data_IF_747824810100
#
_entry.id   IF_747824810100
#
_cell.length_a   1.000
_cell.length_b   1.000
_cell.length_c   1.000
_cell.angle_alpha   90.00
_cell.angle_beta   90.00
_cell.angle_gamma   90.00
#
_symmetry.space_group_name_H-M   'P 1'
#
loop_
_entity.id
_entity.type
_entity.pdbx_description
1 polymer ?
#
# COMPACT_ATOMS: atom_id res chain seq x y z
N UNK A 1 5.61 -8.99 5.52
CA UNK A 1 5.10 -8.83 4.25
C UNK A 1 3.84 -8.24 3.38
N UNK A 2 4.10 -7.17 3.18
CA UNK A 2 2.72 -6.95 2.49
C UNK A 2 2.46 -7.05 0.99
N UNK A 3 1.55 -6.77 0.40
CA UNK A 3 0.70 -7.62 -1.08
C UNK A 3 1.48 -8.40 -1.56
N UNK A 4 2.18 -9.97 -1.70
CA UNK A 4 2.53 -10.85 -2.62
C UNK A 4 1.97 -10.74 -3.86
N UNK A 5 2.74 -10.89 -4.83
CA UNK A 5 2.49 -10.86 -6.37
C UNK A 5 3.22 -12.70 -6.93
N UNK A 6 2.41 -12.41 -7.53
CA UNK A 6 2.45 -13.37 -8.28
C UNK A 6 4.02 -13.17 -9.51
N UNK A 7 4.30 -14.74 -9.55
CA UNK A 7 6.09 -14.28 -10.35
C UNK A 7 5.56 -13.83 -12.46
N UNK A 8 4.94 -14.07 -12.58
CA UNK A 8 3.98 -13.53 -14.26
C UNK A 8 4.23 -12.05 -14.38
N UNK A 9 4.44 -11.15 -13.20
CA UNK A 9 4.60 -9.69 -13.22
C UNK A 9 6.42 -8.70 -14.34
N UNK A 10 6.68 -10.02 -14.57
CA UNK A 10 7.83 -9.59 -14.32
C UNK A 10 9.19 -9.50 -13.64
N UNK A 11 8.77 -9.98 -12.29
CA UNK A 11 9.88 -9.50 -11.52
C UNK A 11 9.79 -10.92 -10.78
N UNK A 12 11.07 -11.34 -10.29
CA UNK A 12 11.15 -12.49 -9.29
C UNK A 12 11.50 -12.05 -8.17
N UNK A 13 10.29 -12.66 -7.09
CA UNK A 13 10.40 -12.47 -5.63
C UNK A 13 11.09 -14.28 -5.18
N UNK A 14 11.85 -14.56 -5.66
CA UNK A 14 12.14 -15.63 -4.89
C UNK A 14 11.59 -16.13 -4.57
N UNK A 15 11.53 -17.13 -2.86
CA UNK A 15 10.80 -17.78 -2.40
C UNK A 15 10.88 -16.81 -0.89
N UNK A 16 10.48 -16.02 -0.93
CA UNK A 16 10.11 -15.14 0.29
C UNK A 16 9.96 -16.15 1.74
N UNK A 17 9.76 -15.74 2.56
CA UNK A 17 9.02 -16.70 3.76
C UNK A 17 8.95 -15.47 4.84
N UNK A 18 7.75 -15.44 5.37
CA UNK A 18 7.16 -14.27 6.73
C UNK A 18 6.86 -14.58 7.35
N UNK A 19 6.50 -14.36 8.52
CA UNK A 19 5.77 -14.52 9.49
C UNK A 19 4.30 -13.81 9.73
N UNK A 20 4.08 -12.88 9.09
CA UNK A 20 3.10 -11.76 8.52
C UNK A 20 2.85 -11.53 7.55
N UNK A 21 1.64 -11.82 6.95
CA UNK A 21 1.23 -11.19 5.18
C UNK A 21 0.19 -10.37 5.37
N UNK A 22 0.22 -9.10 5.25
CA UNK A 22 -0.48 -8.05 5.25
C UNK A 22 -1.26 -8.08 3.58
N UNK A 23 -2.84 -8.10 3.12
CA UNK A 23 -3.54 -7.79 1.75
C UNK A 23 -4.16 -6.86 1.85
N UNK A 24 -3.80 -5.76 1.16
CA UNK A 24 -4.55 -4.66 0.61
C UNK A 24 -6.02 -4.84 0.30
N UNK A 25 -6.12 -5.62 -0.79
CA UNK A 25 -7.42 -6.05 -1.02
C UNK A 25 -7.36 -7.43 -1.98
N UNK A 26 -8.60 -8.04 -2.56
CA UNK A 26 -8.18 -9.56 -3.13
C UNK A 26 -7.89 -8.71 -4.81
N UNK A 27 -6.76 -9.00 -5.20
CA UNK A 27 -6.40 -8.91 -6.37
C UNK A 27 -5.32 -9.46 -6.95
N UNK A 28 -5.20 -10.28 -8.05
CA UNK A 28 -4.07 -11.69 -8.38
C UNK A 28 -2.86 -10.89 -8.42
N UNK A 29 -2.68 -9.62 -9.03
CA UNK A 29 -1.35 -9.04 -8.84
C UNK A 29 -0.74 -8.23 -6.82
N UNK A 30 -2.00 -9.04 -6.10
CA UNK A 30 -1.90 -8.24 -4.63
C UNK A 30 -2.03 -9.44 -3.74
N UNK A 31 -2.08 -10.38 -4.11
CA UNK A 31 -3.17 -11.23 -2.97
C UNK A 31 -2.35 -12.79 -2.97
N UNK A 32 -0.93 -13.16 -4.00
CA UNK A 32 -0.48 -14.47 -3.63
C UNK A 32 0.37 -14.53 -2.79
N UNK A 33 -0.56 -15.13 -1.76
CA UNK A 33 0.00 -15.72 -0.50
C UNK A 33 0.29 -16.83 -0.47
N UNK A 34 -0.04 -17.52 -1.62
CA UNK A 34 0.73 -19.50 -2.31
C UNK A 34 2.00 -19.14 -2.32
N UNK A 35 2.46 -18.00 -2.68
CA UNK A 35 4.32 -17.61 -2.72
C UNK A 35 5.03 -17.13 -1.79
N UNK A 36 4.27 -17.75 -0.62
CA UNK A 36 5.25 -16.89 0.71
C UNK A 36 5.48 -18.37 1.06
N UNK A 37 6.45 -18.55 1.69
CA UNK A 37 6.85 -19.89 2.60
C UNK A 37 6.49 -19.40 4.02
N UNK A 38 6.83 -20.56 4.77
CA UNK A 38 6.24 -20.72 6.31
C UNK A 38 4.89 -20.84 6.19
N UNK A 39 4.60 -20.25 8.00
CA UNK A 39 3.24 -20.64 8.09
C UNK A 39 2.56 -19.25 8.59
N UNK A 40 2.40 -18.35 7.84
CA UNK A 40 2.13 -17.17 7.92
C UNK A 40 0.90 -16.43 8.56
N UNK A 41 0.73 -15.61 9.46
CA UNK A 41 -0.47 -14.95 10.02
C UNK A 41 -0.83 -14.04 9.00
N UNK A 42 -2.06 -14.04 8.36
CA UNK A 42 -2.45 -13.57 7.61
C UNK A 42 -3.88 -12.27 8.01
N UNK A 43 -3.57 -11.27 7.62
CA UNK A 43 -4.19 -9.94 7.81
C UNK A 43 -4.65 -9.34 6.37
N UNK A 44 -6.00 -9.23 6.04
CA UNK A 44 -6.70 -9.04 4.86
C UNK A 44 -8.00 -8.65 4.95
N UNK A 45 -8.41 -7.96 6.34
CA UNK A 45 -9.52 -7.13 6.44
C UNK A 45 -9.10 -6.19 7.21
N UNK A 46 -9.97 -5.28 7.20
CA UNK A 46 -9.93 -3.90 8.33
C UNK A 46 -9.74 -4.22 9.52
N UNK A 47 -9.01 -3.50 10.65
CA UNK A 47 -9.55 -4.06 12.33
C UNK A 47 -7.84 -3.76 12.62
N UNK A 48 -8.13 -4.00 13.87
CA UNK A 48 -6.85 -3.76 14.79
C UNK A 48 -6.31 -5.22 15.18
N UNK A 49 -5.27 -5.54 14.77
CA UNK A 49 -4.32 -6.84 14.85
C UNK A 49 -3.04 -6.69 16.28
N UNK A 50 -2.84 -7.57 16.98
CA UNK A 50 -1.25 -7.59 17.44
C UNK A 50 -1.34 -8.97 17.15
N UNK A 51 0.25 -9.37 16.66
CA UNK A 51 0.66 -10.51 16.21
C UNK A 51 2.42 -10.94 16.33
N UNK A 52 2.87 -11.11 17.18
CA UNK A 52 4.37 -11.42 17.39
C UNK A 52 4.57 -10.29 17.77
N UNK A 53 3.94 -9.23 18.84
CA UNK A 53 4.54 -7.74 19.26
C UNK A 53 4.46 -6.60 18.39
N UNK A 54 3.97 -6.94 17.11
CA UNK A 54 3.36 -6.24 15.95
C UNK A 54 2.28 -5.66 16.10
N UNK A 55 2.06 -4.59 16.45
CA UNK A 55 0.88 -3.86 16.18
C UNK A 55 0.48 -3.56 14.39
N UNK A 56 -0.91 -3.76 14.33
CA UNK A 56 -1.56 -3.75 13.03
C UNK A 56 -2.81 -3.24 12.71
N UNK A 57 -2.85 -1.78 11.94
CA UNK A 57 -4.32 -1.21 12.61
C UNK A 57 -4.31 -0.97 10.29
N UNK A 58 -5.78 -1.95 9.94
CA UNK A 58 -6.08 -2.14 8.85
C UNK A 58 -7.31 -0.97 8.58
N UNK A 59 -7.07 -0.11 7.74
CA UNK A 59 -8.30 1.01 7.56
C UNK A 59 -9.00 0.87 6.58
N UNK A 60 -10.73 0.87 6.39
CA UNK A 60 -10.98 0.90 5.15
C UNK A 60 -10.84 1.90 4.24
N UNK A 61 -10.43 1.74 2.96
CA UNK A 61 -10.04 2.49 1.78
C UNK A 61 -10.64 2.25 0.38
N UNK A 62 -10.45 2.69 -0.78
CA UNK A 62 -11.01 2.37 -1.97
C UNK A 62 -10.61 2.33 -2.61
N UNK A 63 -10.01 1.58 -4.03
CA UNK A 63 -8.89 1.22 -4.82
C UNK A 63 -9.64 2.50 -5.54
N UNK A 64 -10.84 2.87 -6.13
CA UNK A 64 -11.52 4.46 -6.82
C UNK A 64 -12.06 5.52 -5.95
N UNK A 65 -12.08 6.60 -6.40
CA UNK A 65 -12.76 7.95 -6.31
C UNK A 65 -14.28 7.61 -5.80
N UNK A 66 -15.15 6.52 -6.14
CA UNK A 66 -16.63 6.39 -6.52
C UNK A 66 -17.29 5.50 -5.36
N UNK A 67 -15.99 5.32 -4.49
CA UNK A 67 -16.60 4.19 -2.65
C UNK A 67 -16.38 2.92 -3.29
N UNK A 68 -15.43 2.70 -4.16
CA UNK A 68 -15.29 1.40 -4.71
C UNK A 68 -16.00 0.22 -6.09
N UNK A 69 -16.76 1.46 -6.60
CA UNK A 69 -17.74 0.95 -7.15
C UNK A 69 -17.65 0.49 -8.39
N UNK A 70 -16.11 0.92 -9.03
CA UNK A 70 -15.33 0.78 -9.98
C UNK A 70 -14.56 -0.65 -9.85
N UNK A 71 -14.04 -0.48 -8.67
CA UNK A 71 -12.08 -1.41 -8.59
C UNK A 71 -12.36 -2.09 -6.92
N UNK A 72 -13.54 -1.51 -6.14
CA UNK A 72 -13.76 -1.90 -5.24
C UNK A 72 -12.63 -1.78 -4.07
N UNK A 73 -12.64 -2.68 -3.01
CA UNK A 73 -12.27 -1.60 -1.67
C UNK A 73 -10.62 -2.37 -1.59
N UNK A 74 -10.13 -1.02 -0.83
CA UNK A 74 -8.82 -1.14 -0.67
C UNK A 74 -8.09 -1.59 1.20
N UNK A 75 -7.48 -1.37 1.60
CA UNK A 75 -7.05 -1.76 3.20
C UNK A 75 -5.83 -1.04 3.01
N UNK A 76 -5.63 0.13 3.86
CA UNK A 76 -4.63 0.61 4.44
C UNK A 76 -4.32 -0.12 5.42
N UNK A 77 -2.43 -0.20 5.48
CA UNK A 77 -2.00 -0.80 7.05
C UNK A 77 -0.94 0.12 7.55
N UNK A 78 -1.58 0.23 8.96
CA UNK A 78 -0.78 1.00 9.66
C UNK A 78 0.29 0.03 10.09
N UNK A 79 1.57 -0.27 10.62
CA UNK A 79 2.20 -1.47 11.05
C UNK A 79 3.49 -0.70 12.03
N UNK A 80 3.32 -1.03 13.46
CA UNK A 80 4.17 -0.24 14.52
C UNK A 80 4.91 -1.78 14.76
N UNK A 81 6.41 -1.97 14.55
CA UNK A 81 7.35 -2.72 14.38
C UNK A 81 8.72 -2.04 15.02
N UNK A 82 9.14 -2.62 15.96
CA UNK A 82 10.43 -2.23 17.00
C UNK A 82 10.46 -0.25 17.06
N UNK A 83 9.32 0.25 17.42
CA UNK A 83 8.91 1.50 17.57
C UNK A 83 8.56 2.27 16.26
N UNK A 84 9.13 1.97 14.84
CA UNK A 84 8.66 2.66 14.05
C UNK A 84 7.44 1.96 13.27
N UNK A 85 6.85 3.33 12.77
CA UNK A 85 5.26 3.19 12.31
C UNK A 85 5.50 3.14 10.77
N UNK A 86 5.08 2.31 10.32
CA UNK A 86 5.04 2.06 8.44
C UNK A 86 3.78 2.07 8.25
N UNK A 87 3.67 2.98 7.02
CA UNK A 87 2.11 2.85 6.69
C UNK A 87 2.06 2.35 5.20
N UNK A 88 1.31 1.45 4.95
CA UNK A 88 1.05 0.98 3.26
C UNK A 88 0.50 1.29 3.06
N UNK A 89 -0.32 2.38 2.10
CA UNK A 89 -1.35 2.71 1.51
C UNK A 89 -1.84 1.68 0.37
N UNK A 90 -1.75 0.60 -0.02
CA UNK A 90 -2.07 -0.69 -1.08
C UNK A 90 -2.16 0.22 -2.23
N UNK A 91 -3.53 0.01 -2.99
CA UNK A 91 -3.73 0.26 -4.10
C UNK A 91 -4.73 1.81 -3.93
N UNK A 92 -4.57 2.91 -3.13
CA UNK A 92 -5.41 4.13 -2.92
C UNK A 92 -6.02 4.40 -4.75
N UNK A 93 -6.89 5.03 -4.66
CA UNK A 93 -7.65 5.31 -5.37
C UNK A 93 -8.43 6.91 -5.29
N UNK A 94 -8.48 6.84 -4.02
CA UNK A 94 -8.84 8.66 -3.40
C UNK A 94 -8.03 9.11 -2.86
N UNK A 95 -7.93 10.85 -2.36
CA UNK A 95 -7.49 11.54 -1.43
C UNK A 95 -8.50 10.96 0.11
N UNK A 96 -7.73 10.78 1.38
CA UNK A 96 -7.68 10.41 2.39
C UNK A 96 -8.78 11.25 3.04
N UNK A 97 -10.15 10.93 4.02
CA UNK A 97 -11.04 11.61 4.11
C UNK A 97 -10.32 12.27 5.53
N UNK A 98 -11.00 13.49 6.55
CA UNK A 98 -10.50 13.28 7.75
C UNK A 98 -10.64 12.47 8.73
N UNK A 99 -11.36 11.49 9.03
CA UNK A 99 -11.74 10.37 9.89
C UNK A 99 -10.54 9.57 9.43
N UNK A 100 -9.97 8.74 8.09
CA UNK A 100 -8.92 8.30 7.93
C UNK A 100 -7.80 8.95 8.30
N UNK A 101 -7.71 9.99 8.30
CA UNK A 101 -6.55 10.85 8.45
C UNK A 101 -6.55 10.92 10.19
N UNK A 102 -7.31 10.90 10.99
CA UNK A 102 -7.36 10.74 12.07
C UNK A 102 -7.04 9.69 12.67
N UNK A 103 -7.44 8.10 12.20
CA UNK A 103 -6.64 6.99 12.53
C UNK A 103 -5.27 6.50 11.72
N UNK A 104 -4.81 7.16 11.03
CA UNK A 104 -3.46 7.47 10.31
C UNK A 104 -2.79 8.52 11.26
N UNK A 105 -2.04 8.11 12.29
CA UNK A 105 -1.14 9.16 12.82
C UNK A 105 0.27 8.48 12.82
N UNK A 106 0.63 9.57 13.49
CA UNK A 106 3.00 9.33 13.44
C UNK A 106 3.33 8.56 12.74
N UNK A 107 3.15 8.74 11.46
CA UNK A 107 4.25 7.58 10.61
C UNK A 107 5.49 8.54 10.27
N UNK A 108 5.85 7.46 10.41
CA UNK A 108 7.55 7.09 9.62
C UNK A 108 8.13 6.93 8.72
N UNK A 109 7.46 6.30 7.99
CA UNK A 109 7.27 5.37 6.40
C UNK A 109 6.18 5.53 5.88
N UNK A 110 5.94 6.05 4.90
CA UNK A 110 4.75 6.07 3.85
C UNK A 110 4.79 5.41 2.63
N UNK A 111 3.98 4.48 2.38
CA UNK A 111 4.08 3.53 1.36
C UNK A 111 2.87 3.82 0.13
N UNK A 112 3.09 4.93 -0.86
CA UNK A 112 2.27 5.34 -1.61
C UNK A 112 2.32 5.02 -2.76
N UNK A 113 1.45 5.08 -3.87
CA UNK A 113 1.08 4.52 -4.77
C UNK A 113 1.51 5.75 -5.84
N UNK A 114 2.02 5.67 -6.89
CA UNK A 114 2.12 7.34 -7.68
C UNK A 114 1.92 6.87 -9.43
N UNK A 115 1.27 5.83 -9.69
CA UNK A 115 1.39 5.31 -10.84
C UNK A 115 0.25 6.08 -11.82
N UNK A 116 -0.82 6.52 -11.18
CA UNK A 116 -2.20 7.65 -11.35
C UNK A 116 -2.91 7.15 -12.75
N UNK A 117 -3.06 5.54 -12.72
CA UNK A 117 -3.79 4.59 -13.76
C UNK A 117 -4.76 4.12 -12.89
N UNK A 118 -4.52 3.06 -11.86
CA UNK A 118 -5.11 2.39 -11.01
C UNK A 118 -5.52 3.33 -9.69
N UNK A 119 -4.86 3.48 -9.28
CA UNK A 119 -4.16 4.02 -8.26
C UNK A 119 -4.44 5.95 -8.41
N UNK A 120 -4.34 6.66 -6.81
CA UNK A 120 -3.86 7.92 -7.39
C UNK A 120 -2.35 8.52 -8.39
N UNK A 121 -2.52 9.41 -8.30
CA UNK A 121 -1.98 10.17 -9.04
C UNK A 121 -1.22 11.33 -8.42
N UNK A 122 -0.01 11.60 -8.96
CA UNK A 122 1.04 12.69 -8.40
C UNK A 122 0.53 13.83 -7.42
N UNK A 123 -0.43 14.48 -8.12
CA UNK A 123 -1.01 15.20 -7.25
C UNK A 123 -1.80 14.98 -6.04
N UNK A 124 -2.03 14.18 -6.44
CA UNK A 124 -3.18 13.20 -5.22
C UNK A 124 -2.22 12.81 -4.10
N UNK A 125 -1.06 12.17 -4.75
CA UNK A 125 -0.63 12.05 -3.86
C UNK A 125 0.39 12.58 -2.54
N UNK A 126 0.64 14.04 -3.33
CA UNK A 126 1.37 15.36 -3.05
C UNK A 126 0.42 15.85 -1.88
N UNK A 127 -0.72 15.21 -1.72
CA UNK A 127 -2.53 15.85 -1.40
C UNK A 127 -2.17 15.42 -0.18
N UNK A 128 -2.06 13.56 -0.34
CA UNK A 128 -2.12 12.48 0.45
C UNK A 128 -0.58 12.74 1.91
N UNK A 129 0.29 12.93 1.38
CA UNK A 129 1.40 13.18 2.06
C UNK A 129 1.54 14.60 2.69
N UNK A 130 0.67 15.85 2.25
CA UNK A 130 0.50 16.90 3.22
C UNK A 130 -0.40 16.53 4.12
N UNK A 131 -1.48 15.49 4.17
CA UNK A 131 -2.15 15.03 5.23
C UNK A 131 -2.05 14.11 6.38
N UNK A 132 -0.88 13.47 5.95
CA UNK A 132 0.13 12.11 6.78
C UNK A 132 1.38 13.26 7.57
N UNK A 133 1.93 14.09 6.88
CA UNK A 133 2.87 14.11 7.11
C UNK A 133 3.95 13.43 7.71
N UNK A 134 4.64 12.41 7.23
CA UNK A 134 5.21 11.31 7.26
C UNK A 134 6.99 11.84 7.53
N UNK A 135 7.37 11.35 8.23
CA UNK A 135 9.10 11.19 8.34
C UNK A 135 9.89 11.25 6.58
N UNK A 136 9.57 9.73 5.71
CA UNK A 136 9.79 9.18 4.77
C UNK A 136 9.02 8.64 3.86
N UNK A 137 8.97 9.26 2.83
CA UNK A 137 8.19 8.96 1.53
C UNK A 137 8.73 7.63 0.48
N UNK A 138 8.37 6.56 0.22
CA UNK A 138 8.27 5.47 -0.35
C UNK A 138 7.52 5.49 -1.40
N UNK A 139 7.63 5.78 -2.92
CA UNK A 139 6.96 6.13 -4.00
C UNK A 139 6.68 4.57 -4.56
N UNK A 140 5.85 3.44 -4.90
CA UNK A 140 5.15 2.49 -5.01
C UNK A 140 4.35 2.76 -6.61
N UNK A 141 4.41 1.60 -7.71
CA UNK A 141 2.95 1.43 -8.51
C UNK A 141 3.22 2.14 -9.22
N UNK A 142 4.78 2.48 -9.90
CA UNK A 142 4.71 3.38 -11.04
C UNK A 142 5.54 2.63 -12.02
N UNK A 143 5.77 2.74 -13.08
CA UNK A 143 6.37 2.59 -14.38
C UNK A 143 7.99 2.30 -14.41
N UNK A 144 8.03 0.88 -14.50
CA UNK A 144 9.55 0.49 -14.60
C UNK A 144 9.87 -0.26 -15.51
N UNK A 145 10.73 -0.45 -15.95
CA UNK A 145 11.31 -1.20 -17.56
C UNK A 145 10.73 -2.98 -17.31
N UNK A 146 10.42 -3.42 -15.97
CA UNK A 146 10.23 -4.88 -15.99
C UNK A 146 8.13 -4.87 -15.78
N UNK A 147 7.30 -4.08 -16.15
CA UNK A 147 6.42 -3.63 -16.05
C UNK A 147 5.47 -3.84 -17.24
N UNK A 148 5.33 -4.94 -18.24
CA UNK A 148 4.08 -4.80 -19.03
C UNK A 148 3.19 -3.89 -19.04
N UNK A 149 2.73 -2.31 -18.27
CA UNK A 149 1.74 -2.07 -17.62
C UNK A 149 1.98 -0.68 -18.04
N UNK A 150 0.70 0.19 -18.10
CA UNK A 150 0.77 1.41 -18.58
C UNK A 150 0.55 2.27 -17.37
N UNK A 151 1.68 2.93 -16.72
CA UNK A 151 1.55 4.13 -15.62
C UNK A 151 2.12 4.89 -15.92
N UNK A 152 1.79 6.32 -15.11
CA UNK A 152 3.03 7.32 -15.05
C UNK A 152 4.52 6.46 -14.07
N UNK A 153 4.77 7.49 -14.66
CA UNK A 153 6.61 7.73 -14.56
C UNK A 153 7.00 8.20 -12.88
N UNK A 154 8.26 7.78 -12.15
CA UNK A 154 8.53 8.22 -10.24
C UNK A 154 8.93 10.13 -11.00
N UNK A 155 9.31 10.39 -12.06
CA UNK A 155 10.01 11.46 -12.37
C UNK A 155 8.29 12.39 -12.27
N UNK A 156 7.72 12.11 -12.74
CA UNK A 156 6.50 12.94 -12.38
C UNK A 156 5.69 13.38 -11.04
N UNK A 157 6.09 12.67 -9.85
CA UNK A 157 5.88 12.48 -8.75
C UNK A 157 7.37 13.16 -7.50
N UNK A 158 8.39 13.19 -8.42
CA UNK A 158 9.43 13.79 -7.89
C UNK A 158 8.80 15.30 -8.17
N UNK A 159 8.92 15.90 -9.41
CA UNK A 159 8.33 17.17 -9.91
C UNK A 159 7.79 17.97 -8.86
N UNK A 160 6.54 17.50 -8.34
CA UNK A 160 5.50 17.53 -7.98
C UNK A 160 6.15 18.18 -6.42
N UNK A 161 6.82 17.75 -6.12
CA UNK A 161 7.28 17.47 -4.24
C UNK A 161 8.31 18.37 -4.52
N UNK A 162 8.93 18.87 -5.69
CA UNK A 162 10.11 20.06 -5.45
C UNK A 162 11.67 19.56 -5.71
#
# INVERSE_FOLDING_TARGET
MTDPYPPDLGYSLGKPTADIVTVSHQHPSHSYVQGVGGEPKLVTRPGEYEIGGVLIIGIPTFHDAEGGGKRGKNTVYLMEIDGMTICHLGDLGHVLTAEQVEEIDDVDVLLLPVGGVSTINAPMAAEVIRQIEPKVVVPMHYKTPALNRELGTVEKFLKEMG
#
